data_IF_331806226170
#
_entry.id   IF_331806226170
#
_cell.length_a   1.000
_cell.length_b   1.000
_cell.length_c   1.000
_cell.angle_alpha   90.00
_cell.angle_beta   90.00
_cell.angle_gamma   90.00
#
_symmetry.space_group_name_H-M   'P 1'
#
loop_
_entity.id
_entity.type
_entity.pdbx_description
1 polymer ?
#
# COMPACT_ATOMS: atom_id res chain seq x y z
N UNK A 1 -19.72 -2.86 7.75
CA UNK A 1 -18.77 -1.40 8.10
C UNK A 1 -19.20 -0.94 6.77
N UNK A 2 -19.65 0.36 6.48
CA UNK A 2 -19.53 0.93 5.41
C UNK A 2 -18.55 1.41 4.85
N UNK A 3 -18.21 1.06 3.52
CA UNK A 3 -17.41 1.05 2.45
C UNK A 3 -17.36 3.03 2.49
N UNK A 4 -16.08 3.20 2.30
CA UNK A 4 -16.25 4.86 2.36
C UNK A 4 -16.09 4.83 0.32
N UNK A 5 -17.14 6.51 0.53
CA UNK A 5 -17.35 6.87 -1.14
C UNK A 5 -16.79 8.31 -1.13
N UNK A 6 -17.20 9.04 -2.33
CA UNK A 6 -16.73 10.65 -2.50
C UNK A 6 -17.71 11.16 -1.69
N UNK A 7 -18.61 11.32 -0.38
CA UNK A 7 -19.92 11.46 0.06
C UNK A 7 -19.26 11.20 1.62
N UNK A 8 -18.83 9.94 1.71
CA UNK A 8 -17.75 10.34 2.93
C UNK A 8 -17.73 11.50 3.74
N UNK A 9 -17.60 12.00 4.68
CA UNK A 9 -16.97 13.42 5.59
C UNK A 9 -15.40 13.18 5.34
N UNK A 10 -14.74 14.03 5.14
CA UNK A 10 -13.02 13.84 5.39
C UNK A 10 -12.60 13.50 6.46
N UNK A 11 -12.97 13.55 7.49
CA UNK A 11 -12.42 13.47 8.74
C UNK A 11 -12.85 12.07 9.79
N UNK A 12 -14.00 11.40 8.77
CA UNK A 12 -14.27 9.88 8.71
C UNK A 12 -13.78 9.23 7.74
N UNK A 13 -13.56 9.90 7.10
CA UNK A 13 -12.97 9.15 5.88
C UNK A 13 -11.33 8.66 6.53
N UNK A 14 -10.63 9.89 6.74
CA UNK A 14 -9.54 9.51 7.29
C UNK A 14 -9.16 9.24 8.63
N UNK A 15 -10.42 8.66 9.48
CA UNK A 15 -10.16 8.06 10.29
C UNK A 15 -10.59 6.36 10.23
N UNK A 16 -11.26 5.84 9.32
CA UNK A 16 -11.17 5.00 8.58
C UNK A 16 -9.48 4.62 7.61
N UNK A 17 -9.20 5.02 7.16
CA UNK A 17 -7.83 5.13 6.57
C UNK A 17 -7.05 4.61 7.81
N UNK A 18 -6.82 5.68 8.46
CA UNK A 18 -6.02 5.06 9.67
C UNK A 18 -6.15 4.28 10.88
N UNK A 19 -7.59 3.91 10.96
CA UNK A 19 -7.60 2.74 12.15
C UNK A 19 -8.13 1.26 11.68
N UNK A 20 -8.15 1.31 9.96
CA UNK A 20 -8.77 -0.18 9.50
C UNK A 20 -7.49 -0.48 8.77
N UNK A 21 -6.79 0.57 7.82
CA UNK A 21 -6.04 0.41 6.58
C UNK A 21 -4.90 0.67 7.35
N UNK A 22 -3.85 1.55 7.52
CA UNK A 22 -2.84 1.59 7.93
C UNK A 22 -2.48 0.92 9.33
N UNK A 23 -3.10 0.43 10.25
CA UNK A 23 -3.34 -0.50 10.93
C UNK A 23 -3.55 -1.78 10.95
N UNK A 24 -3.72 -2.41 9.34
CA UNK A 24 -3.54 -3.46 9.41
C UNK A 24 -2.24 -3.74 8.45
N UNK A 25 -1.66 -2.56 7.59
CA UNK A 25 -0.86 -3.00 7.01
C UNK A 25 0.73 -3.22 7.84
N UNK A 26 0.63 -2.16 9.18
CA UNK A 26 1.84 -2.45 10.31
C UNK A 26 1.68 -4.04 11.14
N UNK A 27 0.42 -4.34 11.13
CA UNK A 27 0.20 -5.98 11.35
C UNK A 27 0.54 -6.69 10.19
N UNK A 28 0.32 -7.01 9.08
CA UNK A 28 0.44 -7.66 8.19
C UNK A 28 1.52 -8.14 7.83
N UNK A 29 2.73 -7.12 7.43
CA UNK A 29 3.76 -7.33 6.94
C UNK A 29 4.62 -8.11 7.81
N UNK A 30 4.90 -7.73 8.87
CA UNK A 30 5.88 -8.17 10.03
C UNK A 30 5.36 -10.51 9.65
N UNK A 31 4.07 -10.46 10.29
CA UNK A 31 3.82 -11.77 10.21
C UNK A 31 4.43 -12.44 8.61
N UNK A 32 4.11 -11.85 7.25
CA UNK A 32 4.26 -11.75 6.14
C UNK A 32 5.80 -12.51 6.02
N UNK A 33 6.87 -11.03 6.56
CA UNK A 33 8.45 -11.08 6.36
C UNK A 33 8.51 -12.67 7.43
N UNK A 34 8.17 -13.05 8.44
CA UNK A 34 8.39 -14.23 9.34
C UNK A 34 7.83 -15.33 8.35
N UNK A 35 6.61 -14.92 8.03
CA UNK A 35 6.18 -16.41 7.07
C UNK A 35 7.09 -16.92 5.69
N UNK A 36 7.94 -15.81 5.18
CA UNK A 36 8.82 -15.93 4.33
C UNK A 36 10.03 -16.48 4.51
N UNK A 37 10.59 -15.92 5.61
CA UNK A 37 11.21 -16.29 6.19
C UNK A 37 11.87 -18.14 6.40
N UNK A 38 10.54 -18.44 7.25
CA UNK A 38 10.51 -19.71 7.41
C UNK A 38 10.31 -20.74 6.13
N UNK A 39 9.40 -20.14 4.94
CA UNK A 39 9.39 -20.82 3.31
C UNK A 39 10.24 -21.20 3.00
N UNK A 40 11.25 -20.05 3.05
CA UNK A 40 12.26 -20.68 2.31
C UNK A 40 13.06 -20.92 3.12
N UNK A 41 13.49 -20.57 4.34
CA UNK A 41 14.55 -21.61 4.89
C UNK A 41 13.81 -23.55 4.89
N UNK A 42 13.04 -23.85 4.97
CA UNK A 42 12.16 -25.27 4.96
C UNK A 42 12.04 -25.72 3.68
N UNK A 43 11.60 -24.84 2.63
CA UNK A 43 12.01 -25.17 1.12
C UNK A 43 13.46 -24.93 0.36
N UNK A 44 14.72 -24.24 0.79
CA UNK A 44 15.56 -24.03 0.17
C UNK A 44 16.29 -24.66 -0.81
N UNK A 45 16.07 -26.11 -1.14
CA UNK A 45 16.28 -27.05 -2.03
C UNK A 45 15.41 -27.05 -3.20
N UNK A 46 14.23 -26.58 -2.59
CA UNK A 46 12.99 -26.46 -3.57
C UNK A 46 12.77 -25.13 -4.55
N UNK A 47 13.10 -25.54 -6.52
CA UNK A 47 12.96 -24.44 -7.09
C UNK A 47 11.93 -23.95 -7.31
N UNK A 48 10.84 -24.71 -7.10
CA UNK A 48 9.30 -23.77 -6.81
C UNK A 48 9.66 -22.54 -5.77
N UNK A 49 10.22 -22.54 -4.50
CA UNK A 49 10.31 -21.98 -3.18
C UNK A 49 10.48 -20.42 -3.95
N UNK A 50 9.77 -19.86 -3.34
CA UNK A 50 10.45 -18.15 -3.52
C UNK A 50 11.42 -17.24 -3.27
N UNK A 51 12.31 -17.90 -3.87
CA UNK A 51 14.03 -17.47 -3.11
C UNK A 51 13.72 -16.27 -3.15
N UNK A 52 14.17 -15.35 -1.84
CA UNK A 52 14.42 -13.60 -2.62
C UNK A 52 13.31 -12.99 -1.51
N UNK A 53 12.27 -13.34 -1.30
CA UNK A 53 10.77 -12.71 -1.18
C UNK A 53 10.59 -12.67 0.37
N UNK A 54 11.69 -12.47 1.11
CA UNK A 54 11.83 -12.15 2.36
C UNK A 54 12.54 -11.03 2.62
N UNK A 55 13.39 -10.70 1.70
CA UNK A 55 14.39 -9.71 1.39
C UNK A 55 13.09 -8.17 0.44
N UNK A 56 12.78 -8.93 -0.44
CA UNK A 56 11.92 -7.61 -1.06
C UNK A 56 10.23 -7.44 -0.12
N UNK A 57 9.84 -8.41 1.14
CA UNK A 57 8.81 -8.31 1.91
C UNK A 57 9.32 -7.02 2.76
N UNK A 58 10.94 -7.37 3.31
CA UNK A 58 11.74 -6.60 4.50
C UNK A 58 11.59 -5.44 4.11
N UNK A 59 11.93 -4.88 2.48
CA UNK A 59 11.97 -3.86 1.62
C UNK A 59 10.50 -2.78 1.88
N UNK A 60 9.82 -3.32 1.26
CA UNK A 60 8.54 -2.90 0.97
C UNK A 60 7.95 -1.93 2.71
N UNK A 61 8.06 -3.83 3.44
CA UNK A 61 7.93 -3.04 4.91
C UNK A 61 8.62 -2.42 5.45
N UNK A 62 9.73 -1.82 5.18
CA UNK A 62 10.25 -0.54 5.60
C UNK A 62 9.64 0.66 4.81
N UNK A 63 9.59 1.08 4.14
CA UNK A 63 9.46 1.85 2.24
C UNK A 63 7.70 2.04 3.05
N UNK A 64 6.79 1.17 3.17
CA UNK A 64 6.08 1.44 3.71
C UNK A 64 5.23 1.57 5.07
N UNK A 65 6.20 1.43 5.92
CA UNK A 65 6.10 1.88 7.71
C UNK A 65 6.58 3.22 7.25
N UNK A 66 7.54 4.34 6.85
CA UNK A 66 7.78 5.10 6.56
C UNK A 66 6.83 6.25 5.89
N UNK A 67 6.46 5.52 5.12
CA UNK A 67 5.29 6.36 4.27
C UNK A 67 4.02 6.36 5.38
N UNK A 68 3.64 5.72 5.64
CA UNK A 68 2.40 5.50 7.19
C UNK A 68 2.74 6.57 8.22
N UNK A 69 3.85 6.34 8.35
CA UNK A 69 4.49 7.34 10.13
C UNK A 69 4.45 9.19 9.00
N UNK A 70 5.05 9.51 7.65
CA UNK A 70 4.63 10.55 7.25
C UNK A 70 2.90 11.47 7.08
N UNK A 71 2.14 10.25 6.77
CA UNK A 71 0.79 10.38 6.86
C UNK A 71 0.35 10.90 8.06
N UNK A 72 1.12 10.33 9.24
CA UNK A 72 0.14 10.21 10.54
C UNK A 72 0.73 11.20 11.32
N UNK A 73 2.30 11.49 11.01
CA UNK A 73 2.01 12.79 12.05
C UNK A 73 2.44 14.11 10.94
N UNK A 74 2.35 14.01 9.70
CA UNK A 74 2.63 15.24 9.39
C UNK A 74 0.94 15.30 8.35
N UNK A 75 0.48 14.68 7.43
CA UNK A 75 -0.37 14.85 5.99
C UNK A 75 -1.67 15.18 7.07
N UNK A 76 -2.15 13.94 7.19
CA UNK A 76 -3.41 13.88 8.33
C UNK A 76 -3.60 14.96 9.25
N UNK A 77 -2.53 15.51 10.37
CA UNK A 77 -2.98 16.25 10.92
C UNK A 77 -2.97 17.76 10.52
N UNK A 78 -2.12 17.99 9.23
CA UNK A 78 -2.12 18.74 8.57
C UNK A 78 -3.54 19.62 7.50
N UNK A 79 -3.97 18.31 7.03
CA UNK A 79 -5.30 17.95 6.48
C UNK A 79 -6.34 18.04 7.59
N UNK A 80 -6.06 17.69 8.33
CA UNK A 80 -7.48 18.43 9.63
C UNK A 80 -7.88 19.44 10.11
N UNK A 81 -6.28 20.51 10.05
CA UNK A 81 -6.39 21.56 10.75
C UNK A 81 -6.47 22.47 9.25
N UNK A 82 -7.12 22.50 8.05
CA UNK A 82 -7.49 23.09 6.80
C UNK A 82 -5.64 23.55 6.25
N UNK A 83 -5.16 22.86 6.83
CA UNK A 83 -3.42 23.42 6.40
C UNK A 83 -2.79 22.62 5.30
N UNK A 84 -3.93 22.31 4.18
CA UNK A 84 -3.37 21.86 3.12
C UNK A 84 -2.53 22.20 2.25
N UNK A 85 -2.34 23.54 2.29
CA UNK A 85 -1.47 24.68 1.51
C UNK A 85 -0.49 24.07 1.64
N UNK A 86 -0.26 23.83 3.18
CA UNK A 86 1.68 23.03 3.65
C UNK A 86 2.37 21.63 3.36
N UNK A 87 1.52 20.95 2.68
CA UNK A 87 1.59 19.68 2.63
C UNK A 87 1.17 19.36 0.56
N UNK A 88 1.38 20.39 0.07
CA UNK A 88 0.77 19.96 -1.05
C UNK A 88 2.10 18.70 -1.67
N UNK A 89 3.21 19.07 -1.66
CA UNK A 89 4.50 18.75 -2.06
C UNK A 89 4.44 17.49 -1.49
N UNK A 90 3.94 17.20 -0.15
CA UNK A 90 3.97 15.71 0.71
C UNK A 90 2.70 14.86 -0.30
N UNK A 91 1.74 15.51 -0.53
CA UNK A 91 1.05 14.45 -1.34
C UNK A 91 1.09 14.27 -2.54
N UNK A 92 1.61 15.07 -3.52
CA UNK A 92 2.77 14.13 -5.16
C UNK A 92 3.47 13.48 -4.22
N UNK A 93 4.23 13.39 -3.30
CA UNK A 93 5.41 12.47 -2.78
C UNK A 93 5.15 10.78 -2.26
N UNK A 94 3.84 11.35 -1.75
CA UNK A 94 2.61 10.12 -1.41
C UNK A 94 2.24 9.34 -2.52
N UNK A 95 1.70 9.90 -3.71
CA UNK A 95 1.32 9.04 -4.85
C UNK A 95 2.68 8.32 -5.44
N UNK A 96 4.14 9.10 -5.65
CA UNK A 96 4.90 8.28 -6.11
C UNK A 96 5.24 7.30 -5.16
N UNK A 97 5.18 7.29 -3.77
CA UNK A 97 5.44 6.09 -3.12
C UNK A 97 4.46 5.02 -3.46
N UNK A 98 3.07 5.49 -3.09
CA UNK A 98 2.18 4.62 -3.90
C UNK A 98 2.33 3.66 -4.95
N UNK A 99 3.10 4.40 -6.21
CA UNK A 99 3.54 3.61 -7.66
C UNK A 99 4.96 2.69 -6.94
N UNK A 100 5.56 3.05 -6.40
CA UNK A 100 6.56 2.39 -6.34
C UNK A 100 6.34 1.25 -5.31
N UNK A 101 5.10 1.50 -4.23
CA UNK A 101 4.78 0.35 -3.66
C UNK A 101 3.83 -1.20 -4.42
N UNK A 102 3.15 -0.02 -5.48
CA UNK A 102 2.60 -1.49 -6.65
C UNK A 102 3.78 -1.85 -7.28
N UNK A 103 5.09 -0.63 -8.13
CA UNK A 103 6.10 -1.69 -8.29
C UNK A 103 6.80 -3.03 -7.82
N UNK A 104 6.41 -3.02 -6.67
CA UNK A 104 7.09 -4.01 -5.25
C UNK A 104 6.18 -5.01 -5.45
N UNK A 105 5.10 -4.59 -5.06
CA UNK A 105 3.94 -6.21 -5.43
C UNK A 105 3.95 -6.71 -6.62
N UNK A 106 4.51 -6.14 -7.81
CA UNK A 106 4.14 -6.77 -8.78
C UNK A 106 5.32 -8.21 -8.68
N UNK A 107 6.88 -7.34 -8.52
CA UNK A 107 8.14 -7.51 -8.46
C UNK A 107 7.32 -9.50 -7.36
N UNK A 108 6.70 -8.73 -6.62
CA UNK A 108 6.07 -9.78 -5.39
C UNK A 108 5.58 -11.05 -6.17
N UNK A 109 4.77 -11.13 -6.69
CA UNK A 109 3.68 -11.68 -7.49
C UNK A 109 4.49 -12.38 -8.88
N UNK A 110 5.60 -11.71 -9.27
CA UNK A 110 6.12 -12.22 -10.41
C UNK A 110 7.10 -13.47 -9.79
N UNK A 111 8.17 -13.62 -8.19
CA UNK A 111 8.65 -14.13 -7.59
C UNK A 111 7.81 -15.25 -7.02
N UNK A 112 6.28 -14.94 -6.94
CA UNK A 112 5.60 -16.13 -6.42
C UNK A 112 4.47 -16.80 -7.59
N UNK A 113 5.26 -16.60 -8.75
CA UNK A 113 4.51 -16.81 -10.20
C UNK A 113 2.70 -16.18 -9.91
N UNK A 114 2.34 -15.21 -9.43
CA UNK A 114 1.28 -14.64 -9.60
C UNK A 114 0.41 -15.71 -8.39
N UNK A 115 0.88 -15.59 -7.27
CA UNK A 115 0.71 -16.30 -5.98
C UNK A 115 -0.07 -17.85 -5.85
N UNK A 116 0.69 -18.22 -7.41
CA UNK A 116 0.14 -19.88 -7.64
C UNK A 116 0.88 -20.58 -6.70
N UNK A 117 0.10 -21.94 -6.36
CA UNK A 117 0.84 -22.71 -5.09
C UNK A 117 1.64 -23.94 -5.90
N UNK A 118 2.40 -24.47 -5.81
CA UNK A 118 3.06 -25.76 -5.83
C UNK A 118 2.78 -26.53 -5.31
N UNK A 119 2.73 -28.15 -6.09
CA UNK A 119 2.14 -29.13 -4.89
C UNK A 119 2.95 -29.47 -3.50
N UNK A 120 4.14 -28.69 -3.79
CA UNK A 120 5.35 -29.28 -2.70
C UNK A 120 4.73 -28.29 -1.36
N UNK A 121 3.60 -27.21 -1.68
CA UNK A 121 3.57 -26.35 -1.14
C UNK A 121 2.93 -26.85 0.67
N UNK A 122 4.01 -26.63 1.70
CA UNK A 122 3.35 -26.61 3.15
C UNK A 122 2.39 -25.65 3.45
N UNK A 123 1.34 -25.79 4.80
CA UNK A 123 0.45 -25.22 5.18
C UNK A 123 1.22 -23.64 5.32
N UNK A 124 2.27 -23.23 5.88
CA UNK A 124 2.98 -21.44 6.03
C UNK A 124 3.08 -21.56 4.54
N UNK A 125 3.43 -21.79 3.44
CA UNK A 125 3.05 -21.30 2.17
C UNK A 125 1.86 -21.02 1.95
N UNK A 126 0.87 -21.95 1.88
CA UNK A 126 -0.59 -21.54 1.69
C UNK A 126 -0.56 -20.32 2.57
N UNK A 127 -0.09 -20.30 3.46
CA UNK A 127 -0.38 -19.04 4.40
C UNK A 127 0.36 -17.79 4.03
N UNK A 128 1.37 -17.83 3.31
CA UNK A 128 1.86 -16.74 3.32
C UNK A 128 1.36 -16.04 1.75
N UNK A 129 1.03 -17.10 0.92
CA UNK A 129 0.32 -16.62 -0.51
C UNK A 129 -1.04 -16.13 0.01
N UNK A 130 -1.69 -16.67 0.70
CA UNK A 130 -3.03 -16.31 0.98
C UNK A 130 -2.86 -14.68 1.74
N UNK A 131 -1.79 -14.14 2.55
CA UNK A 131 -1.37 -13.09 3.03
C UNK A 131 -0.88 -12.30 1.84
N UNK A 132 0.11 -12.79 1.44
CA UNK A 132 0.30 -11.68 0.38
C UNK A 132 -1.07 -11.29 -0.78
N UNK A 133 -1.89 -12.06 -1.13
CA UNK A 133 -3.07 -11.72 -2.05
C UNK A 133 -3.92 -10.51 -1.31
N UNK A 134 -3.93 -10.69 0.32
CA UNK A 134 -4.79 -9.84 1.03
C UNK A 134 -3.90 -8.56 1.34
N UNK A 135 -2.71 -8.68 1.20
CA UNK A 135 -1.95 -7.72 1.70
C UNK A 135 -2.10 -6.46 0.36
N UNK A 136 -2.13 -7.16 -0.86
CA UNK A 136 -2.04 -6.54 -2.16
C UNK A 136 -3.48 -5.55 -2.59
N UNK A 137 -4.89 -6.17 -2.14
CA UNK A 137 -5.78 -6.03 -2.05
C UNK A 137 -6.04 -4.53 -1.42
N UNK A 138 -5.46 -5.28 -0.04
CA UNK A 138 -5.60 -3.92 1.18
C UNK A 138 -4.65 -2.54 0.75
N UNK A 139 -3.58 -3.00 0.06
CA UNK A 139 -2.67 -1.67 -0.30
C UNK A 139 -3.72 -0.74 -1.54
N UNK A 140 -3.81 -1.87 -2.92
CA UNK A 140 -4.80 -1.13 -3.64
C UNK A 140 -6.05 -0.32 -3.12
N UNK A 141 -6.91 -0.69 -1.75
CA UNK A 141 -7.60 -0.02 -1.25
C UNK A 141 -6.92 1.39 -0.57
N UNK A 142 -6.02 0.66 -0.12
CA UNK A 142 -5.37 2.25 0.56
C UNK A 142 -5.15 3.47 -0.19
N UNK A 143 -4.64 3.05 -1.50
CA UNK A 143 -4.19 3.61 -2.30
C UNK A 143 -5.42 4.29 -3.28
N UNK A 144 -6.38 4.03 -3.40
CA UNK A 144 -7.53 4.62 -3.96
C UNK A 144 -8.66 5.23 -2.89
N UNK A 145 -8.67 5.03 -1.62
CA UNK A 145 -8.75 5.73 -0.35
C UNK A 145 -7.98 6.90 -0.56
N UNK A 146 -6.87 7.09 -0.56
CA UNK A 146 -6.06 8.24 -0.36
C UNK A 146 -6.01 9.09 -2.00
N UNK A 147 -5.67 8.64 -2.98
CA UNK A 147 -5.38 8.97 -4.25
C UNK A 147 -6.48 9.69 -5.02
N UNK A 148 -7.95 8.99 -4.88
CA UNK A 148 -9.10 8.90 -5.36
C UNK A 148 -10.38 9.44 -4.60
N UNK A 149 -9.91 9.47 -3.27
CA UNK A 149 -11.07 9.98 -2.46
C UNK A 149 -10.65 11.33 -1.56
N UNK A 150 -9.12 10.80 -1.17
CA UNK A 150 -8.68 11.85 0.04
C UNK A 150 -8.37 13.00 -0.45
N UNK A 151 -7.22 13.03 -0.99
CA UNK A 151 -6.55 13.98 -1.76
C UNK A 151 -6.82 15.13 -2.89
N UNK A 152 -7.81 14.77 -3.56
CA UNK A 152 -8.46 15.86 -4.57
C UNK A 152 -9.13 16.91 -3.75
N UNK A 153 -10.05 16.52 -2.47
CA UNK A 153 -10.45 17.52 -1.18
C UNK A 153 -9.39 18.38 -1.37
N UNK A 154 -8.18 18.31 -1.10
CA UNK A 154 -7.55 19.09 -0.72
C UNK A 154 -6.40 19.45 -2.20
N UNK A 155 -6.32 19.46 -3.01
CA UNK A 155 -5.59 20.08 -4.00
C UNK A 155 -6.67 21.26 -4.92
N UNK A 156 -5.96 21.99 -5.28
CA UNK A 156 -6.48 23.02 -6.23
C UNK A 156 -6.72 22.17 -7.52
N UNK A 157 -8.06 22.52 -7.92
CA UNK A 157 -8.18 21.89 -9.39
C UNK A 157 -7.51 22.20 -10.21
N UNK A 158 -6.51 21.83 -10.91
CA UNK A 158 -5.58 22.35 -12.35
C UNK A 158 -7.10 22.79 -13.05
N UNK A 159 -6.91 24.45 -12.95
CA UNK A 159 -7.61 24.87 -14.23
C UNK A 159 -7.26 24.95 -15.22
N UNK A 160 -7.97 24.25 -16.49
CA UNK A 160 -7.32 23.58 -17.64
C UNK A 160 -6.87 25.15 -18.38
N UNK A 161 -5.45 25.06 -18.98
CA UNK A 161 -4.76 26.53 -19.33
C UNK A 161 -6.05 26.76 -20.25
N UNK A 162 -6.38 28.43 -20.87
CA UNK A 162 -7.04 28.69 -22.04
C UNK A 162 -6.73 27.81 -23.10
N UNK A 163 -7.43 27.05 -23.23
CA UNK A 163 -6.80 26.38 -25.13
C UNK A 163 -6.56 27.11 -25.66
N UNK A 164 -5.25 26.61 -26.45
CA UNK A 164 -4.98 27.42 -27.56
C UNK A 164 -5.68 27.45 -28.68
N UNK A 165 -5.39 28.59 -28.98
CA UNK A 165 -7.02 28.61 -30.39
C UNK A 165 -6.32 28.38 -31.82
N UNK A 166 -4.93 27.93 -31.52
CA UNK A 166 -3.94 27.93 -32.97
C UNK A 166 -3.80 26.33 -33.19
N UNK A 167 -4.23 25.29 -32.43
CA UNK A 167 -4.02 23.81 -33.13
C UNK A 167 -5.10 23.53 -34.15
#
# INVERSE_FOLDING_TARGET
MLVPDAQTPTLVLMSHIRDRVLHAHRRQLPRLVSLAQKVEARHADDIAAPHGLTAALEAISQALDAHIDHEEAVVFPALSRGQAGRVQEALAGLRDDHAEHEAALNRIAAMTHGFRLPRSACPSWRRLYAGLGRLAEDLDEHRYLENELLFPRFETPVRPGPADPTR
#
